data_IF_353414721425
#
_entry.id   IF_353414721425
#
_cell.length_a   1.000
_cell.length_b   1.000
_cell.length_c   1.000
_cell.angle_alpha   90.00
_cell.angle_beta   90.00
_cell.angle_gamma   90.00
#
_symmetry.space_group_name_H-M   'P 1'
#
loop_
_entity.id
_entity.type
_entity.pdbx_description
1 polymer ?
#
# COMPACT_ATOMS: atom_id res chain seq x y z
N UNK A 1 5.39 9.14 -0.47
CA UNK A 1 6.89 8.09 0.59
C UNK A 1 7.53 9.34 1.84
N UNK A 2 7.67 10.25 2.17
CA UNK A 2 8.51 10.59 2.98
C UNK A 2 8.42 10.20 4.30
N UNK A 3 7.03 9.14 4.62
CA UNK A 3 6.89 8.78 6.04
C UNK A 3 7.34 7.22 6.37
N UNK A 4 7.92 6.43 5.67
CA UNK A 4 8.20 5.41 5.57
C UNK A 4 9.63 5.14 6.22
N UNK A 5 10.63 6.17 5.51
CA UNK A 5 12.05 6.25 6.93
C UNK A 5 11.45 6.62 7.97
N UNK A 6 11.00 7.42 8.63
CA UNK A 6 10.36 7.60 10.10
C UNK A 6 10.03 7.07 10.45
N UNK A 7 9.10 6.07 9.90
CA UNK A 7 8.33 4.96 10.70
C UNK A 7 9.42 3.65 11.19
N UNK A 8 10.18 3.44 9.96
CA UNK A 8 11.50 2.53 10.31
C UNK A 8 12.78 3.14 10.90
N UNK A 9 13.00 4.31 10.80
CA UNK A 9 13.55 4.94 11.95
C UNK A 9 12.90 4.90 13.54
N UNK A 10 12.17 5.31 13.54
CA UNK A 10 11.24 4.98 15.18
C UNK A 10 11.25 3.67 15.56
N UNK A 11 10.81 2.55 14.79
CA UNK A 11 11.58 1.06 15.24
C UNK A 11 12.51 0.76 15.54
N UNK A 12 13.33 1.23 14.92
CA UNK A 12 14.81 0.84 14.78
C UNK A 12 15.39 1.62 16.31
N UNK A 13 14.58 2.62 16.75
CA UNK A 13 15.13 3.48 17.69
C UNK A 13 14.60 2.83 19.00
N UNK A 14 13.16 2.08 18.69
CA UNK A 14 12.46 1.45 19.68
C UNK A 14 13.38 0.01 20.05
N UNK A 15 14.11 -0.57 19.04
CA UNK A 15 15.07 -1.43 18.91
C UNK A 15 15.57 -1.41 19.43
N UNK A 16 16.74 -0.26 19.61
CA UNK A 16 18.05 0.02 20.33
C UNK A 16 19.22 0.13 18.91
N UNK A 17 18.49 -0.11 17.76
CA UNK A 17 19.46 -0.31 16.56
C UNK A 17 20.13 1.55 15.95
N UNK A 18 21.22 0.77 15.68
CA UNK A 18 21.71 2.30 14.77
C UNK A 18 20.88 2.16 13.48
N UNK A 19 20.24 2.85 12.86
CA UNK A 19 19.75 3.06 11.79
C UNK A 19 20.73 4.18 10.71
N UNK A 20 20.38 3.56 9.52
CA UNK A 20 21.42 4.30 8.44
C UNK A 20 20.76 5.70 8.12
N UNK A 21 21.46 6.52 7.72
CA UNK A 21 21.14 7.48 7.20
C UNK A 21 20.32 8.20 5.80
N UNK A 22 19.31 9.11 6.05
CA UNK A 22 18.02 8.73 4.94
C UNK A 22 18.60 9.24 3.73
N UNK A 23 19.67 9.91 2.93
CA UNK A 23 20.61 9.48 1.80
C UNK A 23 21.14 8.03 1.80
N UNK A 24 21.57 7.59 2.96
CA UNK A 24 21.90 5.89 2.41
C UNK A 24 20.24 5.23 2.16
N UNK A 25 19.40 5.47 2.66
CA UNK A 25 18.56 4.75 2.63
C UNK A 25 17.36 4.85 1.17
N UNK A 26 17.64 5.75 0.52
CA UNK A 26 16.77 6.51 -0.62
C UNK A 26 17.57 5.71 -1.37
N UNK A 27 19.41 5.86 -1.40
CA UNK A 27 20.27 5.38 -2.20
C UNK A 27 19.65 3.53 -2.33
N UNK A 28 19.78 2.90 -1.23
CA UNK A 28 19.56 1.65 -1.03
C UNK A 28 18.16 1.06 -1.49
N UNK A 29 17.17 1.78 -0.77
CA UNK A 29 15.88 1.39 -1.68
C UNK A 29 15.30 1.77 -2.97
N UNK A 30 16.34 2.52 -3.52
CA UNK A 30 15.98 2.62 -4.87
C UNK A 30 16.80 1.26 -6.22
N UNK A 31 17.75 0.80 -4.87
CA UNK A 31 18.62 -0.37 -5.75
C UNK A 31 17.78 -1.70 -4.96
N UNK A 32 16.74 -1.92 -4.34
CA UNK A 32 16.42 -2.88 -3.62
C UNK A 32 14.88 -2.80 -4.73
N UNK A 33 14.46 -1.58 -4.96
CA UNK A 33 13.02 -1.62 -5.70
C UNK A 33 12.55 -2.56 -6.45
N UNK A 34 13.62 -2.89 -7.61
CA UNK A 34 13.15 -4.00 -8.36
C UNK A 34 12.69 -5.09 -8.19
N UNK A 35 14.00 -5.84 -7.32
CA UNK A 35 13.05 -6.69 -6.37
C UNK A 35 12.22 -7.09 -5.72
N UNK A 36 12.05 -5.70 -4.90
CA UNK A 36 10.86 -5.36 -3.84
C UNK A 36 9.78 -6.11 -4.51
N UNK A 37 9.41 -5.03 -6.03
CA UNK A 37 8.27 -4.78 -6.95
C UNK A 37 8.27 -5.93 -7.52
N UNK A 38 9.23 -6.98 -8.02
CA UNK A 38 9.15 -8.56 -8.64
C UNK A 38 8.80 -9.79 -7.07
N UNK A 39 9.12 -9.14 -6.32
CA UNK A 39 8.82 -10.18 -5.06
C UNK A 39 6.86 -10.09 -4.89
N UNK A 40 6.81 -9.03 -4.91
CA UNK A 40 5.32 -8.12 -4.73
C UNK A 40 3.84 -8.69 -6.23
N UNK A 41 4.78 -8.67 -7.26
CA UNK A 41 4.34 -8.68 -8.72
C UNK A 41 3.99 -10.29 -8.63
N UNK A 42 5.02 -10.73 -8.35
CA UNK A 42 4.35 -12.86 -8.09
C UNK A 42 3.68 -12.96 -7.04
N UNK A 43 3.63 -12.20 -5.60
CA UNK A 43 2.81 -12.78 -5.06
C UNK A 43 1.51 -12.30 -5.43
N UNK A 44 1.17 -10.96 -5.70
CA UNK A 44 0.15 -10.75 -6.55
C UNK A 44 -0.44 -11.26 -7.41
N UNK A 45 0.19 -11.95 -8.32
CA UNK A 45 0.35 -12.93 -8.97
C UNK A 45 -0.66 -14.49 -8.53
N UNK A 46 0.13 -14.98 -7.77
CA UNK A 46 -0.62 -16.13 -6.78
C UNK A 46 -1.41 -16.34 -6.23
N UNK A 47 -1.62 -15.44 -5.23
CA UNK A 47 -2.74 -15.06 -4.30
C UNK A 47 -4.36 -14.72 -5.53
N UNK A 48 -3.97 -13.96 -6.52
CA UNK A 48 -5.00 -13.68 -7.71
C UNK A 48 -5.55 -14.84 -8.48
N UNK A 49 -4.39 -16.03 -8.83
CA UNK A 49 -4.50 -17.07 -9.15
C UNK A 49 -5.13 -18.42 -8.21
N UNK A 50 -4.89 -17.81 -7.10
CA UNK A 50 -5.58 -18.51 -5.87
C UNK A 50 -7.42 -18.55 -5.70
N UNK A 51 -7.20 -17.42 -5.17
CA UNK A 51 -8.89 -16.73 -4.94
C UNK A 51 -9.17 -16.59 -6.45
N UNK A 52 -9.19 -16.91 -7.46
CA UNK A 52 -9.64 -16.89 -8.76
C UNK A 52 -10.38 -18.21 -9.34
N UNK A 53 -9.72 -19.46 -8.16
CA UNK A 53 -9.99 -21.05 -8.25
C UNK A 53 -11.02 -21.15 -7.85
N UNK A 54 -11.81 -20.17 -6.71
CA UNK A 54 -12.76 -20.22 -5.74
C UNK A 54 -13.90 -19.25 -6.32
N UNK A 55 -13.87 -18.57 -7.00
CA UNK A 55 -15.12 -18.10 -8.08
C UNK A 55 -15.94 -19.22 -8.55
N UNK A 56 -17.17 -19.00 -8.14
CA UNK A 56 -18.23 -19.86 -8.51
C UNK A 56 -19.24 -19.02 -9.43
N UNK A 57 -18.43 -18.21 -10.13
CA UNK A 57 -19.38 -17.05 -11.31
C UNK A 57 -19.43 -15.73 -10.31
N UNK A 58 -19.36 -15.63 -9.28
CA UNK A 58 -19.52 -14.43 -7.96
C UNK A 58 -18.01 -14.08 -8.23
N UNK A 59 -17.16 -12.86 -8.65
CA UNK A 59 -16.31 -12.38 -9.07
C UNK A 59 -15.92 -11.85 -7.46
N UNK A 60 -14.67 -10.97 -7.44
CA UNK A 60 -13.87 -10.38 -6.05
C UNK A 60 -14.66 -8.82 -5.29
N UNK A 61 -15.33 -9.10 -4.40
CA UNK A 61 -15.89 -7.52 -3.86
C UNK A 61 -14.96 -7.12 -3.62
N UNK A 62 -15.64 -5.60 -4.24
CA UNK A 62 -14.39 -4.27 -3.75
C UNK A 62 -15.37 -3.99 -2.61
N UNK A 63 -14.57 -2.97 -1.53
CA UNK A 63 -14.48 -2.10 -0.31
C UNK A 63 -14.05 -0.60 -0.77
N UNK A 64 -14.37 0.23 -0.77
CA UNK A 64 -13.63 1.93 -0.47
C UNK A 64 -14.05 2.28 0.42
N UNK A 65 -13.08 2.73 1.33
CA UNK A 65 -13.18 3.87 2.40
C UNK A 65 -12.16 5.21 2.14
N UNK A 66 -12.91 6.25 3.02
CA UNK A 66 -12.90 7.38 2.35
C UNK A 66 -12.56 7.89 4.41
N UNK A 67 -11.56 9.35 4.35
CA UNK A 67 -10.86 9.35 5.41
C UNK A 67 -10.45 11.28 5.18
N UNK A 68 -10.95 11.50 6.16
CA UNK A 68 -10.66 13.36 5.89
C UNK A 68 -9.07 13.56 7.05
N UNK A 69 -8.58 14.01 6.67
CA UNK A 69 -7.22 14.29 6.99
C UNK A 69 -7.40 15.52 8.37
N UNK A 70 -7.95 16.32 8.47
CA UNK A 70 -8.43 17.37 8.90
C UNK A 70 -9.56 17.82 9.00
N UNK A 71 -10.27 18.94 10.04
CA UNK A 71 -10.85 20.22 9.92
C UNK A 71 -10.17 21.04 9.37
N UNK A 72 -10.52 21.89 7.87
CA UNK A 72 -9.77 22.82 7.31
C UNK A 72 -9.01 22.39 6.26
N UNK A 73 -8.45 21.05 6.23
CA UNK A 73 -7.68 20.68 4.81
C UNK A 73 -8.69 19.43 3.87
N UNK A 74 -8.61 19.80 2.64
CA UNK A 74 -9.34 19.00 2.24
C UNK A 74 -8.87 17.87 1.52
N UNK A 75 -7.35 17.11 2.11
CA UNK A 75 -6.96 15.89 1.43
C UNK A 75 -7.68 14.65 1.89
N UNK A 76 -8.67 14.16 0.94
CA UNK A 76 -9.07 12.81 1.13
C UNK A 76 -8.39 12.04 1.02
N UNK A 77 -8.03 10.79 1.95
CA UNK A 77 -6.93 10.05 1.45
C UNK A 77 -8.30 8.69 1.48
N UNK A 78 -8.42 8.12 0.37
CA UNK A 78 -9.25 7.18 0.22
C UNK A 78 -8.18 6.15 -0.04
N UNK A 79 -9.30 4.69 0.56
CA UNK A 79 -8.36 3.23 0.14
C UNK A 79 -9.61 2.33 -0.51
N UNK A 80 -9.26 2.18 -1.85
CA UNK A 80 -9.92 0.97 -1.98
C UNK A 80 -9.26 -0.47 -1.87
N UNK A 81 -10.02 -1.32 -1.55
CA UNK A 81 -9.46 -2.80 -1.28
C UNK A 81 -10.40 -3.86 -2.20
N UNK A 82 -9.69 -4.24 -2.89
CA UNK A 82 -10.40 -5.60 -3.37
C UNK A 82 -10.27 -7.33 -2.66
N UNK A 83 -11.55 -7.23 -2.24
CA UNK A 83 -11.43 -8.91 -1.17
C UNK A 83 -12.32 -9.83 -1.60
N UNK A 84 -11.60 -11.44 -1.16
CA UNK A 84 -12.58 -12.41 -2.04
C UNK A 84 -13.52 -12.67 -0.21
N UNK A 85 -14.57 -12.74 -0.23
CA UNK A 85 -15.58 -12.81 0.70
C UNK A 85 -15.54 -14.15 1.12
N UNK A 86 -15.64 -15.22 0.08
CA UNK A 86 -15.44 -16.74 0.29
C UNK A 86 -14.27 -17.19 1.04
N UNK A 87 -13.24 -16.38 0.62
CA UNK A 87 -12.29 -17.13 1.05
C UNK A 87 -11.14 -15.80 2.68
N UNK A 88 -11.63 -14.73 2.60
CA UNK A 88 -11.59 -13.91 3.13
C UNK A 88 -10.40 -12.86 2.71
N UNK A 89 -9.64 -13.09 1.86
CA UNK A 89 -8.37 -13.11 1.37
C UNK A 89 -8.31 -11.69 0.52
N UNK A 90 -7.89 -10.49 1.28
CA UNK A 90 -7.59 -9.34 0.74
C UNK A 90 -6.59 -9.63 -0.22
N UNK A 91 -7.37 -9.24 -1.98
CA UNK A 91 -6.42 -9.29 -2.83
C UNK A 91 -5.54 -8.34 -3.51
N UNK A 92 -6.05 -7.19 -2.91
CA UNK A 92 -5.28 -5.78 -3.40
C UNK A 92 -5.83 -4.43 -2.46
N UNK A 93 -5.31 -4.07 -2.46
CA UNK A 93 -5.62 -2.72 -1.48
C UNK A 93 -4.72 -1.62 -2.41
N UNK A 94 -5.67 -0.36 -3.09
CA UNK A 94 -4.83 0.76 -3.23
C UNK A 94 -5.25 2.11 -2.29
N UNK A 95 -4.39 2.80 -2.12
CA UNK A 95 -4.59 4.02 -1.22
C UNK A 95 -4.92 5.11 -2.86
N UNK A 96 -5.08 5.92 -2.82
CA UNK A 96 -5.48 7.23 -3.69
C UNK A 96 -5.80 8.57 -2.49
N UNK A 97 -5.03 9.58 -3.50
CA UNK A 97 -4.81 10.98 -2.57
C UNK A 97 -5.98 11.68 -3.64
N UNK A 98 -6.60 12.80 -3.30
CA UNK A 98 -7.02 13.60 -3.45
C UNK A 98 -5.90 15.09 -3.50
N UNK A 99 -6.05 15.76 -4.54
CA UNK A 99 -5.10 17.04 -4.44
C UNK A 99 -6.10 17.81 -3.84
N UNK A 100 -5.55 19.11 -3.69
CA UNK A 100 -6.53 20.64 -3.38
C UNK A 100 -7.23 20.86 -4.43
N UNK A 101 -6.68 20.12 -5.70
CA UNK A 101 -8.14 20.70 -7.07
C UNK A 101 -8.93 19.12 -7.28
N UNK A 102 -8.79 18.65 -6.23
CA UNK A 102 -10.21 17.77 -6.40
C UNK A 102 -9.40 16.90 -7.23
N UNK A 103 -8.53 16.39 -8.00
CA UNK A 103 -8.15 15.42 -9.07
C UNK A 103 -7.40 14.25 -8.20
N UNK A 104 -8.33 13.53 -8.38
CA UNK A 104 -7.81 11.89 -7.75
C UNK A 104 -6.28 10.97 -8.33
N UNK A 105 -5.25 11.22 -7.62
CA UNK A 105 -4.32 10.50 -8.32
C UNK A 105 -4.12 9.07 -7.54
N UNK A 106 -3.58 7.98 -7.98
CA UNK A 106 -3.12 6.84 -7.27
C UNK A 106 -1.23 7.09 -6.61
N UNK A 107 -1.08 6.86 -5.64
CA UNK A 107 0.26 6.32 -5.29
C UNK A 107 0.27 5.16 -5.71
N UNK A 108 1.94 4.99 -6.61
CA UNK A 108 2.17 3.18 -6.49
C UNK A 108 3.83 3.01 -5.40
#
# INVERSE_FOLDING_TARGET
>A
MPNKFQELERWAKHMRFSFFSDTNFRKRFKLCKPAIDHVYQEYHRKVFATTHSYWDGEGPHLAASDSFDSRGYSALIGKVVMVDLNTKVMIHTEAFHRDETGVPFITS
#
